data_IF_993308123230
#
_entry.id   IF_993308123230
#
_cell.length_a   1.000
_cell.length_b   1.000
_cell.length_c   1.000
_cell.angle_alpha   90.00
_cell.angle_beta   90.00
_cell.angle_gamma   90.00
#
_symmetry.space_group_name_H-M   'P 1'
#
loop_
_entity.id
_entity.type
_entity.pdbx_description
1 polymer ?
#
# COMPACT_ATOMS: atom_id res chain seq x y z
N UNK A 1 31.99 -18.44 42.80
CA UNK A 1 31.50 -19.48 41.35
C UNK A 1 30.05 -19.13 41.00
N UNK A 2 29.90 -18.64 40.10
CA UNK A 2 28.66 -18.07 39.66
C UNK A 2 27.69 -19.13 38.98
N UNK A 3 26.28 -18.98 39.47
CA UNK A 3 25.43 -20.10 39.04
C UNK A 3 24.64 -19.16 37.22
N UNK A 4 24.81 -20.21 36.42
CA UNK A 4 24.32 -19.56 34.88
C UNK A 4 23.02 -19.46 35.28
N UNK A 5 22.89 -18.01 34.07
CA UNK A 5 21.18 -17.65 34.86
C UNK A 5 20.78 -18.22 32.90
N UNK A 6 19.49 -19.19 32.74
CA UNK A 6 19.03 -19.32 31.33
C UNK A 6 19.19 -18.15 30.41
N UNK A 7 19.10 -17.90 29.32
CA UNK A 7 18.53 -16.76 28.57
C UNK A 7 17.11 -16.90 27.82
N UNK A 8 16.07 -16.58 28.91
CA UNK A 8 14.54 -16.12 28.46
C UNK A 8 14.93 -16.01 27.09
N UNK A 9 14.15 -16.47 26.49
CA UNK A 9 14.27 -16.13 24.92
C UNK A 9 13.50 -14.59 25.08
N UNK A 10 14.20 -13.33 25.05
CA UNK A 10 14.04 -11.83 24.42
C UNK A 10 12.95 -12.58 23.07
N UNK A 11 12.24 -12.47 22.95
CA UNK A 11 10.94 -12.16 21.79
C UNK A 11 10.88 -10.78 21.83
N UNK A 12 11.72 -9.93 21.75
CA UNK A 12 11.61 -8.16 21.56
C UNK A 12 10.79 -8.11 20.32
N UNK A 13 9.74 -7.78 20.41
CA UNK A 13 8.81 -7.65 19.31
C UNK A 13 8.62 -6.87 18.60
N UNK A 14 9.49 -7.77 17.21
CA UNK A 14 9.57 -6.35 16.36
C UNK A 14 8.68 -5.51 15.46
N UNK A 15 8.36 -4.64 14.89
CA UNK A 15 7.24 -4.06 14.56
C UNK A 15 6.77 -4.86 13.52
N UNK A 16 5.17 -5.64 13.34
CA UNK A 16 5.31 -6.92 12.82
C UNK A 16 5.15 -6.04 11.12
N UNK A 17 5.02 -4.55 11.08
CA UNK A 17 4.93 -4.25 9.76
C UNK A 17 6.28 -4.39 8.88
N UNK A 18 7.21 -4.46 9.15
CA UNK A 18 8.35 -4.59 8.65
C UNK A 18 8.89 -5.35 7.64
N UNK A 19 8.30 -6.85 8.41
CA UNK A 19 8.56 -7.87 7.18
C UNK A 19 7.85 -8.06 5.91
N UNK A 20 6.45 -7.67 6.13
CA UNK A 20 5.25 -7.60 5.59
C UNK A 20 5.61 -6.27 4.18
N UNK A 21 5.90 -5.58 4.53
CA UNK A 21 6.39 -4.66 3.31
C UNK A 21 7.32 -4.65 2.41
N UNK A 22 8.67 -5.80 2.50
CA UNK A 22 9.69 -6.17 2.10
C UNK A 22 9.36 -7.11 1.01
N UNK A 23 8.42 -7.90 1.60
CA UNK A 23 7.79 -9.15 1.27
C UNK A 23 6.83 -8.67 -0.54
N UNK A 24 6.33 -7.10 0.24
CA UNK A 24 5.19 -6.66 -0.84
C UNK A 24 6.31 -5.65 -2.17
N UNK A 25 7.48 -5.23 -1.40
CA UNK A 25 8.26 -4.94 -2.57
C UNK A 25 8.54 -6.03 -3.45
N UNK A 26 8.98 -7.29 -2.59
CA UNK A 26 9.54 -8.44 -3.49
C UNK A 26 8.80 -8.56 -4.50
N UNK A 27 7.34 -8.93 -4.23
CA UNK A 27 5.88 -9.02 -5.31
C UNK A 27 6.00 -8.33 -6.41
N UNK A 28 5.98 -7.07 -5.93
CA UNK A 28 5.97 -5.98 -7.02
C UNK A 28 6.92 -5.55 -7.80
N UNK A 29 7.99 -5.59 -7.42
CA UNK A 29 9.39 -5.45 -8.26
C UNK A 29 9.37 -7.03 -8.91
N UNK A 30 9.71 -8.06 -8.79
CA UNK A 30 9.77 -9.01 -9.87
C UNK A 30 9.31 -9.52 -10.30
N UNK A 31 7.76 -8.85 -10.78
CA UNK A 31 6.41 -8.11 -12.10
C UNK A 31 6.87 -7.09 -12.51
N UNK A 32 7.43 -6.28 -11.69
CA UNK A 32 7.75 -4.35 -12.17
C UNK A 32 6.12 -4.00 -12.11
N UNK A 33 5.45 -4.33 -11.11
CA UNK A 33 3.89 -3.61 -11.14
C UNK A 33 4.06 -2.70 -9.96
N UNK A 34 3.22 -1.92 -10.42
CA UNK A 34 2.94 -0.02 -10.34
C UNK A 34 2.90 -0.28 -8.56
N UNK A 35 2.08 -1.23 -7.49
CA UNK A 35 2.28 -1.24 -6.53
C UNK A 35 1.59 -2.62 -5.76
N UNK A 36 1.94 -2.74 -5.10
CA UNK A 36 1.14 -3.79 -3.80
C UNK A 36 0.50 -2.83 -2.56
N UNK A 37 -0.43 -4.16 -2.68
CA UNK A 37 -0.80 -3.55 -1.00
C UNK A 37 -1.69 -5.14 -0.11
N UNK A 38 -1.43 -4.96 1.02
CA UNK A 38 -2.04 -6.01 1.77
C UNK A 38 -3.57 -5.47 2.44
N UNK A 39 -4.87 -5.80 1.99
CA UNK A 39 -6.01 -5.70 2.85
C UNK A 39 -6.31 -7.19 3.68
N UNK A 40 -5.84 -6.54 5.10
CA UNK A 40 -6.51 -7.57 5.79
C UNK A 40 -7.68 -7.83 6.93
N UNK A 41 -8.29 -8.80 6.93
CA UNK A 41 -9.68 -9.11 7.72
C UNK A 41 -9.28 -8.70 9.22
N UNK A 42 -10.23 -8.45 9.43
CA UNK A 42 -10.10 -7.48 10.95
C UNK A 42 -11.25 -8.83 11.52
N UNK A 43 -10.25 -9.26 13.09
CA UNK A 43 -10.28 -10.41 13.64
C UNK A 43 -11.51 -9.99 14.41
N UNK A 44 -11.51 -9.03 15.07
CA UNK A 44 -12.15 -8.54 16.12
C UNK A 44 -13.35 -7.52 16.17
N UNK A 45 -13.26 -7.17 14.79
CA UNK A 45 -14.42 -6.31 14.50
C UNK A 45 -16.20 -7.61 13.84
N UNK A 46 -17.09 -7.29 14.23
CA UNK A 46 -18.45 -7.61 13.47
C UNK A 46 -18.78 -6.25 12.66
N UNK A 47 -19.48 -6.37 11.83
CA UNK A 47 -19.13 -7.70 10.35
C UNK A 47 -17.49 -7.27 9.90
N UNK A 48 -16.74 -8.56 9.64
CA UNK A 48 -15.60 -8.50 9.07
C UNK A 48 -15.42 -7.44 7.97
N UNK A 49 -14.65 -6.81 8.15
CA UNK A 49 -14.30 -6.06 7.08
C UNK A 49 -12.56 -5.56 6.74
N UNK A 50 -11.92 -5.59 5.38
CA UNK A 50 -10.77 -5.67 5.22
C UNK A 50 -10.55 -4.07 4.86
N UNK A 51 -9.71 -4.45 5.95
CA UNK A 51 -8.73 -3.22 5.57
C UNK A 51 -7.24 -2.75 5.56
N UNK A 52 -6.78 -1.69 4.66
CA UNK A 52 -5.57 -2.07 4.72
C UNK A 52 -4.24 -2.17 5.37
N UNK A 53 -3.24 -2.80 5.68
CA UNK A 53 -2.68 -3.06 6.60
C UNK A 53 -0.81 -2.60 6.31
N UNK A 54 -0.24 -2.99 5.35
CA UNK A 54 0.48 -2.36 4.98
C UNK A 54 0.20 -2.48 3.27
N UNK A 55 1.89 -1.76 2.40
CA UNK A 55 1.84 -1.29 1.22
C UNK A 55 3.39 -1.46 0.54
N UNK A 56 3.26 -1.20 -0.36
CA UNK A 56 4.82 -0.99 -1.28
C UNK A 56 3.90 0.22 -3.14
N UNK A 57 5.08 0.72 -2.95
CA UNK A 57 4.98 1.86 -3.92
C UNK A 57 6.42 1.48 -5.09
N UNK A 58 5.63 1.08 -6.69
CA UNK A 58 7.07 0.69 -7.31
C UNK A 58 6.44 1.60 -8.77
N UNK A 59 5.70 2.85 -8.70
CA UNK A 59 5.20 3.79 -9.62
C UNK A 59 6.04 4.70 -10.10
N UNK A 60 6.37 5.27 -11.29
CA UNK A 60 6.69 6.21 -11.38
C UNK A 60 6.63 7.93 -10.04
N UNK A 61 7.88 7.94 -9.83
CA UNK A 61 8.04 9.16 -8.71
C UNK A 61 8.40 10.78 -9.50
N UNK A 62 7.10 11.60 -9.77
CA UNK A 62 7.06 12.59 -10.84
C UNK A 62 7.75 13.77 -10.05
N UNK A 63 7.71 13.90 -8.66
CA UNK A 63 8.62 15.21 -8.11
C UNK A 63 9.94 14.62 -7.26
N UNK A 64 11.29 15.77 -8.24
CA UNK A 64 12.12 16.25 -7.89
C UNK A 64 12.84 16.47 -6.57
N UNK A 65 11.90 16.45 -5.38
CA UNK A 65 11.81 16.53 -3.97
C UNK A 65 12.94 15.00 -3.37
N UNK A 66 13.38 14.44 -3.74
CA UNK A 66 14.69 13.62 -2.92
C UNK A 66 15.36 14.37 -2.73
N UNK A 67 15.50 14.56 -1.21
CA UNK A 67 16.60 15.53 -0.51
C UNK A 67 17.50 14.59 -0.73
N UNK A 68 18.31 15.07 -1.20
CA UNK A 68 20.01 15.07 -1.17
C UNK A 68 20.74 13.77 0.15
N UNK A 69 20.43 12.63 0.19
CA UNK A 69 21.29 12.04 1.04
C UNK A 69 21.50 10.77 0.38
N UNK A 70 22.32 10.46 0.25
CA UNK A 70 23.91 9.40 -0.15
C UNK A 70 23.42 8.56 -1.03
N UNK A 71 24.21 7.92 -1.89
CA UNK A 71 23.72 6.72 -2.94
C UNK A 71 23.40 5.97 -2.48
N UNK A 72 21.83 6.16 -2.07
CA UNK A 72 20.72 5.07 -2.67
C UNK A 72 20.69 4.12 -3.84
N UNK A 73 20.41 3.09 -3.54
CA UNK A 73 20.31 2.25 -4.54
C UNK A 73 18.70 2.58 -5.21
N UNK A 74 18.31 2.52 -6.55
CA UNK A 74 17.00 2.37 -6.80
C UNK A 74 15.78 2.12 -5.66
N UNK A 75 16.26 1.18 -5.50
CA UNK A 75 15.33 -0.04 -4.22
C UNK A 75 15.12 0.64 -3.06
N UNK A 76 16.17 1.54 -2.93
CA UNK A 76 15.91 2.25 -1.40
C UNK A 76 15.74 3.48 -1.53
N UNK A 77 15.55 4.00 -2.61
CA UNK A 77 14.66 5.08 -3.10
C UNK A 77 13.13 5.29 -3.18
N UNK A 78 12.74 4.05 -3.55
CA UNK A 78 10.92 3.39 -3.44
C UNK A 78 10.49 2.61 -2.33
N UNK A 79 11.46 2.55 -1.71
CA UNK A 79 11.31 2.28 0.00
C UNK A 79 11.09 3.37 0.41
N UNK A 80 11.92 4.04 0.25
CA UNK A 80 11.63 5.37 1.18
C UNK A 80 10.29 6.36 0.87
N UNK A 81 10.22 6.48 -0.81
CA UNK A 81 9.02 6.96 -1.34
C UNK A 81 8.19 6.68 -0.66
N UNK A 82 7.38 5.03 -0.70
CA UNK A 82 6.48 4.53 -0.19
C UNK A 82 6.20 4.88 0.98
N UNK A 83 7.50 4.91 2.04
CA UNK A 83 7.25 5.78 3.77
C UNK A 83 6.97 7.35 3.83
N UNK A 84 7.15 7.85 2.87
CA UNK A 84 6.90 9.36 2.35
C UNK A 84 5.30 9.42 2.14
N UNK A 85 5.01 8.63 1.52
CA UNK A 85 3.33 8.16 0.62
C UNK A 85 2.86 8.08 2.05
N UNK A 86 3.51 6.98 2.90
CA UNK A 86 2.31 6.06 4.16
C UNK A 86 2.02 7.71 5.38
N UNK A 87 3.37 8.71 5.59
CA UNK A 87 3.71 9.45 6.13
C UNK A 87 2.93 10.20 5.70
N UNK A 88 2.06 10.94 4.61
CA UNK A 88 1.42 11.66 4.26
C UNK A 88 0.13 11.19 4.17
N UNK A 89 -0.04 9.96 4.13
CA UNK A 89 -1.53 10.12 4.76
C UNK A 89 -2.01 9.59 6.05
N UNK A 90 -0.55 9.34 6.54
CA UNK A 90 -1.12 9.21 8.50
C UNK A 90 -1.46 10.97 8.72
N UNK A 91 -0.42 11.59 8.12
CA UNK A 91 -0.64 13.38 8.57
C UNK A 91 -1.78 13.84 7.94
N UNK A 92 -2.28 13.34 6.93
CA UNK A 92 -4.11 13.97 6.12
C UNK A 92 -5.26 13.45 7.20
N UNK A 93 -4.83 12.30 7.55
CA UNK A 93 -6.04 11.41 8.66
C UNK A 93 -5.78 12.04 9.67
N UNK A 94 -4.90 12.48 10.74
CA UNK A 94 -4.33 13.51 11.92
C UNK A 94 -5.09 15.25 11.85
N UNK A 95 -5.30 15.32 10.53
CA UNK A 95 -5.27 16.80 10.24
C UNK A 95 -4.59 17.67 10.73
N UNK A 96 -3.56 17.31 10.39
CA UNK A 96 -1.85 18.12 10.77
C UNK A 96 -1.57 18.79 9.74
N UNK A 97 -2.75 19.09 8.47
CA UNK A 97 -1.94 19.68 7.37
C UNK A 97 -1.44 20.97 7.24
N UNK A 98 -1.98 21.58 8.54
CA UNK A 98 -1.96 23.27 8.44
C UNK A 98 -0.65 23.73 9.36
N UNK A 99 0.18 22.47 10.12
CA UNK A 99 1.28 22.84 11.00
C UNK A 99 2.95 22.57 9.82
N UNK A 100 2.83 23.66 9.13
CA UNK A 100 3.84 23.85 7.96
C UNK A 100 5.11 24.23 8.21
N UNK A 101 5.10 25.00 9.53
CA UNK A 101 6.55 25.49 10.73
C UNK A 101 6.59 24.02 11.02
N UNK A 102 6.39 22.86 11.40
CA UNK A 102 6.45 22.00 12.03
C UNK A 102 7.18 20.91 11.31
N UNK A 103 7.13 20.81 10.24
CA UNK A 103 6.99 19.65 9.04
C UNK A 103 8.87 19.28 8.82
N UNK A 104 8.79 17.95 8.61
CA UNK A 104 10.45 17.53 9.08
C UNK A 104 11.03 17.83 6.99
N UNK A 105 12.00 18.85 7.08
CA UNK A 105 12.74 18.84 5.69
C UNK A 105 12.26 17.56 4.39
N UNK A 106 11.74 17.95 3.73
CA UNK A 106 11.21 16.67 2.57
C UNK A 106 10.39 15.95 2.83
N UNK A 107 9.66 16.60 3.56
CA UNK A 107 8.01 15.99 4.22
C UNK A 107 7.03 16.59 2.50
N UNK A 108 6.33 15.18 1.85
CA UNK A 108 5.37 15.54 0.73
C UNK A 108 4.18 16.19 1.61
N UNK A 109 3.64 16.76 0.13
CA UNK A 109 2.56 17.76 0.49
C UNK A 109 1.33 17.18 -0.81
N UNK A 110 0.27 17.44 -0.85
CA UNK A 110 -0.39 16.64 -1.65
C UNK A 110 -0.42 17.33 -3.51
N UNK A 111 -0.03 18.70 -2.84
CA UNK A 111 0.24 18.90 -4.22
C UNK A 111 1.58 18.69 -5.07
N UNK A 112 2.44 17.88 -4.38
CA UNK A 112 3.76 17.39 -4.79
C UNK A 112 3.57 15.68 -5.47
N UNK A 113 2.31 15.54 -5.55
CA UNK A 113 2.01 13.97 -5.76
C UNK A 113 1.53 13.67 -7.05
N UNK A 114 2.13 12.90 -7.98
CA UNK A 114 1.27 12.59 -9.10
C UNK A 114 0.30 11.75 -9.15
N UNK A 115 -0.44 11.38 -10.63
CA UNK A 115 -1.52 11.08 -10.12
C UNK A 115 -1.71 9.54 -9.96
N UNK A 116 -0.81 8.62 -10.22
CA UNK A 116 -0.32 7.38 -9.87
C UNK A 116 -0.27 7.27 -8.18
N UNK A 117 0.52 8.09 -7.79
CA UNK A 117 1.19 8.11 -6.08
C UNK A 117 -0.44 8.50 -5.70
N UNK A 118 -0.95 10.06 -6.09
CA UNK A 118 -2.17 10.34 -5.26
C UNK A 118 -3.45 9.02 -5.31
N UNK A 119 -3.67 8.27 -6.57
CA UNK A 119 -3.88 6.89 -6.25
C UNK A 119 -3.68 6.27 -5.35
N UNK A 120 -2.44 5.56 -4.92
CA UNK A 120 -1.90 4.92 -3.80
C UNK A 120 -2.29 5.71 -2.54
N UNK A 121 -1.86 6.87 -2.28
CA UNK A 121 -2.40 7.48 -1.09
C UNK A 121 -4.39 6.95 -1.05
N UNK A 122 -4.54 7.43 -1.75
CA UNK A 122 -6.01 7.77 -1.59
C UNK A 122 -6.76 6.12 -1.60
N UNK A 123 -6.20 4.96 -2.17
CA UNK A 123 -6.55 3.47 -1.70
C UNK A 123 -6.76 3.25 -0.20
N UNK A 124 -6.21 4.36 0.65
CA UNK A 124 -5.77 3.91 1.88
C UNK A 124 -7.11 4.24 2.86
N UNK A 125 -7.65 4.73 2.24
CA UNK A 125 -9.11 5.25 2.73
C UNK A 125 -10.69 4.28 2.47
N UNK A 126 -9.89 3.36 1.54
CA UNK A 126 -10.97 2.23 1.27
C UNK A 126 -11.01 1.03 2.30
N UNK A 127 -12.09 0.53 2.55
CA UNK A 127 -12.28 -0.50 3.25
C UNK A 127 -13.35 -1.60 2.77
N UNK A 128 -13.43 -2.75 2.56
CA UNK A 128 -14.13 -3.65 1.72
C UNK A 128 -15.00 -4.59 2.83
N UNK A 129 -16.50 -4.71 2.60
CA UNK A 129 -17.10 -5.81 3.26
C UNK A 129 -16.81 -7.56 2.04
N UNK A 130 -16.70 -8.46 2.81
CA UNK A 130 -16.60 -9.74 1.64
C UNK A 130 -17.66 -9.28 0.69
N UNK A 131 -17.47 -9.85 -0.40
CA UNK A 131 -18.11 -9.58 -1.60
C UNK A 131 -18.18 -8.44 -2.25
N UNK A 132 -17.76 -7.29 -1.95
CA UNK A 132 -17.58 -6.19 -2.34
C UNK A 132 -16.60 -5.29 -3.11
N UNK A 133 -16.28 -4.99 -4.20
CA UNK A 133 -15.28 -4.54 -5.05
C UNK A 133 -14.39 -5.70 -5.05
N UNK A 134 -12.91 -5.80 -5.78
CA UNK A 134 -11.74 -6.41 -5.97
C UNK A 134 -11.82 -7.24 -5.16
N UNK A 135 -11.13 -6.70 -3.75
CA UNK A 135 -10.22 -7.27 -2.47
C UNK A 135 -12.01 -8.50 -1.25
N UNK A 136 -13.06 -7.80 -1.93
CA UNK A 136 -14.05 -7.78 -0.73
C UNK A 136 -14.02 -9.43 -1.89
N UNK A 137 -14.26 -9.40 -3.10
CA UNK A 137 -14.97 -10.56 -3.94
C UNK A 137 -14.01 -11.63 -3.78
N UNK A 138 -12.62 -11.43 -3.97
CA UNK A 138 -11.44 -12.20 -3.71
C UNK A 138 -11.51 -13.09 -2.60
N UNK A 139 -11.39 -12.24 -1.68
CA UNK A 139 -12.12 -12.91 0.08
C UNK A 139 -13.05 -13.41 0.29
N UNK A 140 -14.32 -13.32 -0.27
CA UNK A 140 -15.38 -13.70 -0.30
C UNK A 140 -15.28 -15.62 -1.07
N UNK A 141 -14.81 -15.09 -2.27
CA UNK A 141 -15.12 -16.11 -3.16
C UNK A 141 -13.52 -17.09 -2.84
N UNK A 142 -12.73 -16.71 -1.93
CA UNK A 142 -11.45 -17.19 -2.26
C UNK A 142 -10.61 -17.90 -4.00
N UNK A 143 -11.04 -16.78 -4.30
CA UNK A 143 -10.42 -16.87 -6.09
C UNK A 143 -9.43 -15.36 -6.52
N UNK A 144 -9.02 -15.84 -7.48
CA UNK A 144 -8.25 -15.01 -7.92
C UNK A 144 -9.23 -14.06 -8.87
N UNK A 145 -8.75 -12.68 -8.23
CA UNK A 145 -10.46 -11.71 -9.16
C UNK A 145 -9.23 -11.06 -9.94
N UNK A 146 -9.35 -10.99 -11.31
CA UNK A 146 -8.37 -9.95 -11.87
C UNK A 146 -9.38 -9.26 -12.67
N UNK A 147 -8.73 -7.48 -12.63
CA UNK A 147 -9.55 -6.61 -13.67
C UNK A 147 -8.44 -6.03 -14.65
N UNK A 148 -8.89 -6.56 -15.73
CA UNK A 148 -8.03 -5.42 -17.18
C UNK A 148 -8.97 -4.37 -17.54
N UNK A 149 -8.70 -3.28 -18.28
CA UNK A 149 -9.19 -2.21 -18.33
C UNK A 149 -9.42 -1.44 -17.22
N UNK A 150 -9.16 -1.59 -15.82
CA UNK A 150 -9.68 -0.96 -14.91
C UNK A 150 -9.90 0.53 -14.81
N UNK A 151 -9.47 1.50 -15.59
CA UNK A 151 -9.89 2.75 -15.91
C UNK A 151 -10.81 3.04 -16.65
N UNK A 152 -11.53 1.62 -17.66
CA UNK A 152 -12.99 1.69 -18.03
C UNK A 152 -13.99 1.23 -17.36
N UNK A 153 -13.88 0.88 -16.28
CA UNK A 153 -14.32 0.17 -15.16
C UNK A 153 -15.62 1.12 -14.54
N UNK A 154 -16.86 0.23 -14.41
CA UNK A 154 -18.03 1.22 -13.83
C UNK A 154 -17.79 1.38 -12.12
N UNK A 155 -18.27 2.45 -11.65
CA UNK A 155 -17.85 2.72 -10.24
C UNK A 155 -19.06 1.63 -9.47
N UNK A 156 -19.95 1.07 -9.97
CA UNK A 156 -20.56 0.05 -9.07
C UNK A 156 -19.78 -1.08 -8.83
N UNK A 157 -18.52 -1.20 -9.63
CA UNK A 157 -18.04 -3.13 -10.07
C UNK A 157 -16.87 -2.95 -9.43
N UNK A 158 -16.41 -1.31 -9.32
CA UNK A 158 -14.63 -1.08 -9.18
C UNK A 158 -14.85 0.26 -8.55
N UNK A 159 -15.00 0.62 -7.20
CA UNK A 159 -15.40 1.92 -6.43
C UNK A 159 -14.36 2.84 -6.59
N UNK A 160 -13.04 2.66 -7.14
CA UNK A 160 -12.18 3.35 -7.28
C UNK A 160 -11.60 3.34 -8.94
N UNK A 161 -12.77 3.50 -9.96
CA UNK A 161 -12.71 3.45 -10.83
C UNK A 161 -12.51 4.82 -11.73
N UNK A 162 -12.81 5.93 -11.43
CA UNK A 162 -12.29 7.23 -11.62
C UNK A 162 -10.96 7.74 -10.97
N UNK A 163 -10.38 7.50 -10.07
CA UNK A 163 -8.89 7.59 -9.87
C UNK A 163 -7.94 6.82 -10.33
N UNK A 164 -8.55 5.10 -10.82
CA UNK A 164 -7.51 4.45 -11.41
C UNK A 164 -8.02 4.74 -13.26
N UNK A 165 -8.54 5.86 -13.62
CA UNK A 165 -8.75 6.54 -14.89
C UNK A 165 -7.25 7.92 -14.34
N UNK A 166 -7.53 8.30 -14.24
CA UNK A 166 -6.68 9.58 -14.26
C UNK A 166 -5.12 9.08 -13.36
N UNK A 167 -5.20 8.24 -12.69
CA UNK A 167 -4.00 7.37 -12.03
C UNK A 167 -3.22 6.46 -13.83
N UNK A 168 -4.31 6.55 -14.91
CA UNK A 168 -3.67 4.82 -15.73
C UNK A 168 -3.79 4.28 -15.59
N UNK A 169 -4.28 3.60 -14.14
CA UNK A 169 -4.16 2.31 -13.87
C UNK A 169 -4.90 0.99 -15.34
N UNK A 170 -4.65 0.09 -15.43
CA UNK A 170 -5.02 -0.76 -16.43
C UNK A 170 -5.68 -1.96 -15.94
N UNK A 171 -4.45 -2.49 -15.37
CA UNK A 171 -4.91 -4.17 -14.37
C UNK A 171 -4.68 -3.97 -13.23
N UNK A 172 -5.81 -4.80 -12.25
CA UNK A 172 -5.03 -4.83 -11.05
C UNK A 172 -5.83 -6.50 -10.87
N UNK A 173 -5.01 -7.05 -9.91
CA UNK A 173 -5.21 -8.49 -9.37
C UNK A 173 -5.60 -8.72 -7.70
N UNK A 174 -6.50 -9.14 -7.61
CA UNK A 174 -6.72 -9.76 -5.63
C UNK A 174 -6.25 -10.97 -5.69
N UNK A 175 -5.74 -11.28 -4.92
CA UNK A 175 -5.29 -12.94 -4.61
C UNK A 175 -5.49 -13.33 -2.77
N UNK A 176 -6.43 -13.93 -3.03
CA UNK A 176 -6.76 -14.15 -1.56
C UNK A 176 -5.40 -15.04 -0.63
N UNK A 177 -5.27 -14.74 0.39
CA UNK A 177 -3.94 -15.37 1.08
C UNK A 177 -4.45 -15.12 2.80
N UNK A 178 -3.82 -16.19 3.73
CA UNK A 178 -4.15 -16.21 4.98
C UNK A 178 -3.51 -15.05 5.42
N UNK A 179 -5.25 -14.56 6.07
CA UNK A 179 -5.48 -13.20 6.92
C UNK A 179 -5.96 -12.17 6.20
N UNK A 180 -6.14 -12.49 4.90
CA UNK A 180 -6.11 -11.38 3.61
C UNK A 180 -6.62 -11.67 2.40
N UNK A 181 -5.92 -10.30 1.28
CA UNK A 181 -6.07 -10.36 0.11
C UNK A 181 -5.07 -9.22 -0.16
N UNK A 182 -4.13 -9.78 -1.13
CA UNK A 182 -2.99 -9.15 -1.71
C UNK A 182 -3.44 -8.58 -2.84
N UNK A 183 -3.39 -7.19 -3.10
CA UNK A 183 -3.81 -6.27 -4.40
C UNK A 183 -2.53 -5.97 -4.64
N UNK A 184 -2.65 -6.46 -6.33
CA UNK A 184 -1.31 -5.91 -7.08
C UNK A 184 -2.27 -4.77 -8.11
N UNK A 185 -1.30 -4.01 -9.28
CA UNK A 185 -2.07 -3.18 -9.26
C UNK A 185 -0.73 -2.06 -10.74
N UNK A 186 -1.05 -1.85 -11.83
CA UNK A 186 0.05 -1.27 -12.93
C UNK A 186 -0.63 -0.62 -13.97
N UNK A 187 0.00 0.28 -14.28
CA UNK A 187 -0.57 1.41 -15.24
C UNK A 187 -0.53 0.57 -16.98
N UNK A 188 -0.08 -0.63 -16.80
CA UNK A 188 0.40 -1.44 -18.51
C UNK A 188 -0.96 -2.15 -18.15
N UNK A 189 -1.03 -2.82 -19.39
CA UNK A 189 -2.32 -3.80 -19.84
C UNK A 189 -1.84 -5.14 -19.83
N UNK A 190 -1.92 -5.93 -19.04
CA UNK A 190 -1.72 -7.22 -18.31
C UNK A 190 -2.59 -8.23 -18.59
N UNK A 191 -3.24 -8.84 -20.06
CA UNK A 191 -4.40 -9.85 -19.93
C UNK A 191 -4.55 -10.76 -19.36
#
# INVERSE_FOLDING_TARGET
MALSACPAQEELLQPAGRPLRKQLAAAARSINWSYALFWSISSTQRPRVLTWTDRFYNGEVKTRKISHSVELTADQLLMQRSEQLRELYEALQSGECDRRAARPVGSLSPEDLGDTEWYYVICMTYAFLPGQGLPGRSSASNEHVWLCNAHLAGSKDFPRALLAKSACIQTIVCIPLMGGVLELGTTDKVP
#
